data_IF_263708504854
#
_entry.id   IF_263708504854
#
_cell.length_a   1.000
_cell.length_b   1.000
_cell.length_c   1.000
_cell.angle_alpha   90.00
_cell.angle_beta   90.00
_cell.angle_gamma   90.00
#
_symmetry.space_group_name_H-M   'P 1'
#
loop_
_entity.id
_entity.type
_entity.pdbx_description
1 polymer ?
#
# COMPACT_ATOMS: atom_id res chain seq x y z
N UNK A 1 -23.11 2.41 10.53
CA UNK A 1 -21.88 2.09 11.53
C UNK A 1 -21.05 2.99 10.66
N UNK A 2 -20.41 3.69 11.66
CA UNK A 2 -19.56 4.83 10.71
C UNK A 2 -18.50 4.40 10.18
N UNK A 3 -18.18 4.01 9.63
CA UNK A 3 -16.39 4.02 9.05
C UNK A 3 -15.67 4.95 9.06
N UNK A 4 -14.69 4.17 10.30
CA UNK A 4 -13.58 5.80 10.56
C UNK A 4 -12.66 6.31 9.42
N UNK A 5 -13.22 6.85 8.15
CA UNK A 5 -12.37 7.32 7.56
C UNK A 5 -11.30 7.83 8.39
N UNK A 6 -9.86 6.80 7.90
CA UNK A 6 -8.41 7.89 8.76
C UNK A 6 -8.49 8.76 7.42
N UNK A 7 -8.56 10.39 8.52
CA UNK A 7 -8.91 11.46 7.44
C UNK A 7 -7.40 11.93 6.23
N UNK A 8 -6.60 10.87 6.21
CA UNK A 8 -5.38 11.01 5.54
C UNK A 8 -5.12 9.56 4.44
N UNK A 9 -5.80 9.85 3.03
CA UNK A 9 -6.05 8.25 2.26
C UNK A 9 -4.33 8.77 0.90
N UNK A 10 -3.58 7.82 1.07
CA UNK A 10 -2.16 8.22 0.00
C UNK A 10 -2.44 6.92 -0.74
N UNK A 11 -1.76 6.97 -2.38
CA UNK A 11 -2.04 6.08 -3.17
C UNK A 11 -0.69 5.89 -3.29
N UNK A 12 -0.13 4.62 -3.54
CA UNK A 12 1.22 4.65 -4.19
C UNK A 12 0.98 3.61 -6.01
N UNK A 13 1.21 3.80 -6.87
CA UNK A 13 1.29 3.53 -7.83
C UNK A 13 2.89 2.68 -8.45
N UNK A 14 3.09 1.43 -8.30
CA UNK A 14 4.20 0.58 -8.75
C UNK A 14 3.86 -1.03 -8.31
N UNK A 15 4.56 -1.49 -8.66
CA UNK A 15 4.98 -2.73 -8.85
C UNK A 15 4.81 -3.81 -7.31
N UNK A 16 4.04 -5.26 -7.60
CA UNK A 16 3.90 -5.90 -6.48
C UNK A 16 5.03 -6.94 -6.59
N UNK A 17 5.48 -7.25 -5.07
CA UNK A 17 6.83 -7.80 -5.05
C UNK A 17 6.20 -8.76 -4.13
N UNK A 18 6.69 -10.18 -5.26
CA UNK A 18 5.70 -11.45 -4.02
C UNK A 18 6.49 -11.82 -2.83
N UNK A 19 7.71 -11.68 -2.65
CA UNK A 19 8.60 -11.34 -1.03
C UNK A 19 7.87 -10.12 -0.36
N UNK A 20 7.65 -9.80 -0.65
CA UNK A 20 6.97 -8.53 0.20
C UNK A 20 8.10 -7.15 0.41
N UNK A 21 9.56 -7.49 0.34
CA UNK A 21 10.13 -6.40 0.72
C UNK A 21 10.45 -4.91 -0.36
N UNK A 22 9.76 -5.22 -1.12
CA UNK A 22 9.88 -3.68 -2.49
C UNK A 22 8.01 -3.69 -2.38
N UNK A 23 8.07 -2.66 -3.38
CA UNK A 23 6.70 -2.64 -4.47
C UNK A 23 5.35 -2.00 -3.26
N UNK A 24 4.08 -2.41 -3.72
CA UNK A 24 3.49 -2.16 -3.23
C UNK A 24 2.75 -2.54 -1.47
N UNK A 25 4.14 -3.65 -1.67
CA UNK A 25 3.89 -3.91 -0.11
C UNK A 25 4.63 -3.23 1.17
N UNK A 26 5.87 -3.06 0.30
CA UNK A 26 6.87 -1.84 1.31
C UNK A 26 6.22 -0.62 1.45
N UNK A 27 5.78 -0.10 0.41
CA UNK A 27 4.68 1.31 0.06
C UNK A 27 3.62 1.25 1.58
N UNK A 28 2.65 0.28 1.14
CA UNK A 28 1.52 0.08 2.48
C UNK A 28 2.00 -0.18 3.52
N UNK A 29 3.39 -1.31 4.03
CA UNK A 29 3.72 -1.28 5.62
C UNK A 29 4.28 -0.06 5.59
N UNK A 30 4.84 1.12 5.32
CA UNK A 30 4.94 2.56 5.64
C UNK A 30 3.67 3.26 5.47
N UNK A 31 2.75 3.20 5.12
CA UNK A 31 1.54 4.00 5.06
C UNK A 31 1.07 3.69 6.53
N UNK A 32 1.00 2.41 6.79
CA UNK A 32 0.45 1.83 8.28
C UNK A 32 1.13 2.47 9.44
N UNK A 33 2.58 2.29 8.87
CA UNK A 33 3.72 2.99 10.07
C UNK A 33 3.26 4.35 10.42
N UNK A 34 2.96 4.91 9.09
CA UNK A 34 2.56 6.49 9.60
C UNK A 34 1.07 6.67 10.12
N UNK A 35 0.02 5.68 10.06
CA UNK A 35 -1.26 5.60 10.71
C UNK A 35 -1.98 6.15 9.58
N UNK A 36 -1.88 5.77 7.88
CA UNK A 36 -2.68 6.81 7.16
C UNK A 36 -3.44 5.68 6.17
N UNK A 37 -4.52 5.65 5.46
CA UNK A 37 -5.68 4.76 4.71
C UNK A 37 -3.99 4.74 3.29
N UNK A 38 -4.05 3.30 3.16
CA UNK A 38 -2.97 3.02 2.20
C UNK A 38 -3.91 2.97 0.69
N UNK A 39 -3.78 2.98 -0.20
CA UNK A 39 -4.64 2.09 -1.66
C UNK A 39 -3.51 1.92 -2.34
N UNK A 40 -3.55 1.26 -3.09
CA UNK A 40 -2.62 0.34 -4.27
C UNK A 40 -3.47 0.62 -5.73
N UNK A 41 -2.36 0.96 -6.77
CA UNK A 41 -2.30 0.64 -8.22
C UNK A 41 -0.99 -0.06 -8.49
N UNK A 42 -1.49 -1.26 -9.23
CA UNK A 42 -0.62 -2.21 -9.70
C UNK A 42 -0.27 -2.03 -11.23
N UNK A 43 0.88 -1.80 -11.24
CA UNK A 43 1.45 -1.68 -12.73
C UNK A 43 2.16 -2.99 -13.19
N UNK A 44 2.55 -4.03 -12.18
CA UNK A 44 3.29 -5.24 -12.77
C UNK A 44 3.36 -6.22 -11.50
N UNK A 45 3.94 -7.37 -11.76
CA UNK A 45 3.96 -8.20 -10.30
C UNK A 45 5.26 -9.22 -11.03
N UNK A 46 5.81 -9.28 -10.14
CA UNK A 46 6.97 -9.80 -9.89
C UNK A 46 6.95 -11.33 -9.17
N UNK A 47 6.90 -12.05 -9.92
CA UNK A 47 6.67 -13.69 -9.57
C UNK A 47 8.24 -14.28 -8.79
N UNK A 48 8.82 -14.68 -7.63
CA UNK A 48 9.43 -15.48 -7.13
C UNK A 48 9.20 -16.17 -6.23
#
# INVERSE_FOLDING_TARGET
MQTPVLERSVLTIAGSDSCGGAGVQADLGTFAAFGVYGASVVTAVTAR
#
